data_IF_502003838055
#
_entry.id   IF_502003838055
#
_cell.length_a   1.000
_cell.length_b   1.000
_cell.length_c   1.000
_cell.angle_alpha   90.00
_cell.angle_beta   90.00
_cell.angle_gamma   90.00
#
_symmetry.space_group_name_H-M   'P 1'
#
loop_
_entity.id
_entity.type
_entity.pdbx_description
1 polymer ?
#
# COMPACT_ATOMS: atom_id res chain seq x y z
N UNK A 1 -11.74 12.70 -1.41
CA UNK A 1 -10.26 12.58 -2.06
C UNK A 1 -9.42 13.27 -1.43
N UNK A 2 -7.92 12.95 -0.86
CA UNK A 2 -6.85 13.12 -0.15
C UNK A 2 -5.66 13.41 -1.47
N UNK A 3 -4.63 14.24 -1.58
CA UNK A 3 -4.06 14.17 -2.42
C UNK A 3 -2.33 15.03 -1.34
N UNK A 4 -1.49 13.47 -1.99
CA UNK A 4 -0.08 13.97 -0.97
C UNK A 4 0.96 14.18 -2.10
N UNK A 5 1.54 15.02 -2.07
CA UNK A 5 3.16 15.53 -2.23
C UNK A 5 4.18 15.18 -2.17
N UNK A 6 4.56 13.61 -3.15
CA UNK A 6 6.06 13.36 -2.70
C UNK A 6 6.81 14.05 -3.52
N UNK A 7 7.28 14.80 -2.60
CA UNK A 7 8.67 15.89 -3.72
C UNK A 7 9.19 15.43 -3.79
N UNK A 8 9.90 14.22 -3.72
CA UNK A 8 11.03 13.90 -4.40
C UNK A 8 11.27 12.08 -4.38
N UNK A 9 11.85 11.38 -5.17
CA UNK A 9 12.10 9.61 -4.91
C UNK A 9 12.94 9.33 -5.36
N UNK A 10 13.21 7.76 -6.14
CA UNK A 10 14.68 7.32 -6.43
C UNK A 10 14.57 7.32 -7.29
N UNK A 11 13.98 7.39 -8.32
CA UNK A 11 13.30 7.25 -9.53
C UNK A 11 12.97 8.83 -10.03
N UNK A 12 13.10 9.45 -9.51
CA UNK A 12 12.77 11.63 -9.75
C UNK A 12 14.25 12.45 -10.07
N UNK A 13 15.40 11.52 -10.99
CA UNK A 13 16.28 12.22 -10.77
C UNK A 13 16.26 13.87 -11.23
N UNK A 14 15.06 14.21 -11.66
CA UNK A 14 14.73 15.96 -11.65
C UNK A 14 14.13 16.33 -10.47
N UNK A 15 13.56 15.79 -9.49
CA UNK A 15 13.02 16.48 -8.44
C UNK A 15 11.12 17.34 -8.63
N UNK A 16 10.79 15.98 -9.91
CA UNK A 16 9.69 17.33 -10.22
C UNK A 16 8.38 16.62 -9.12
N UNK A 17 8.34 15.61 -8.31
CA UNK A 17 7.99 15.09 -7.23
C UNK A 17 6.66 14.03 -7.75
N UNK A 18 5.68 13.52 -7.32
CA UNK A 18 4.57 13.13 -7.45
C UNK A 18 3.57 13.52 -6.82
N UNK A 19 2.46 13.52 -7.12
CA UNK A 19 0.96 13.06 -6.32
C UNK A 19 0.46 11.98 -6.17
N UNK A 20 0.38 11.47 -4.55
CA UNK A 20 -0.34 10.13 -4.39
C UNK A 20 -1.64 10.34 -4.15
N UNK A 21 -2.60 10.16 -5.05
CA UNK A 21 -3.88 10.30 -4.35
C UNK A 21 -4.64 9.25 -3.53
N UNK A 22 -5.40 9.21 -2.58
CA UNK A 22 -6.00 8.80 -1.90
C UNK A 22 -7.55 8.84 -1.66
N UNK A 23 -8.19 7.44 -2.44
CA UNK A 23 -9.54 7.73 -2.67
C UNK A 23 -10.26 7.72 -0.93
N UNK A 24 -11.68 8.12 -0.93
CA UNK A 24 -12.36 7.11 0.72
C UNK A 24 -13.00 6.06 0.21
N UNK A 25 -12.59 5.44 1.05
CA UNK A 25 -13.72 3.79 1.07
C UNK A 25 -14.74 3.48 1.61
N UNK A 26 -14.89 4.38 2.52
CA UNK A 26 -16.55 4.60 3.46
C UNK A 26 -16.22 3.77 4.98
N UNK A 27 -15.15 2.91 4.45
CA UNK A 27 -14.68 1.97 5.75
C UNK A 27 -14.22 2.27 6.82
N UNK A 28 -13.93 1.20 7.98
CA UNK A 28 -13.15 1.57 9.19
C UNK A 28 -11.72 1.80 8.91
N UNK A 29 -11.04 1.54 7.42
CA UNK A 29 -9.45 1.48 6.36
C UNK A 29 -9.71 2.60 6.24
N UNK A 30 -10.40 3.68 6.19
CA UNK A 30 -10.51 4.29 5.07
C UNK A 30 -9.04 5.81 4.91
N UNK A 31 -8.30 5.58 4.32
CA UNK A 31 -7.21 5.80 4.08
C UNK A 31 -7.29 7.54 4.24
N UNK A 32 -8.28 8.20 4.04
CA UNK A 32 -8.69 9.59 4.21
C UNK A 32 -8.98 9.79 5.02
N UNK A 33 -10.45 9.40 6.33
CA UNK A 33 -10.51 9.35 7.31
C UNK A 33 -8.96 9.16 7.93
N UNK A 34 -8.44 8.21 8.37
CA UNK A 34 -7.25 7.71 9.01
C UNK A 34 -6.10 8.98 9.20
N UNK A 35 -5.70 9.43 7.66
CA UNK A 35 -5.12 10.56 7.61
C UNK A 35 -5.57 12.29 7.44
N UNK A 36 -6.80 12.31 7.96
CA UNK A 36 -7.55 13.50 8.33
C UNK A 36 -7.32 13.84 10.04
N UNK A 37 -7.92 12.55 10.51
CA UNK A 37 -7.91 12.16 12.01
C UNK A 37 -6.05 12.47 12.66
N UNK A 38 -5.36 11.75 11.79
CA UNK A 38 -3.95 12.11 12.08
C UNK A 38 -3.78 13.54 12.52
N UNK A 39 -4.02 14.23 10.74
CA UNK A 39 -3.77 15.63 10.90
C UNK A 39 -4.33 16.43 11.79
N UNK A 40 -5.81 16.09 12.47
CA UNK A 40 -5.95 17.35 13.20
C UNK A 40 -5.40 16.85 14.84
N UNK A 41 -4.73 15.55 15.20
CA UNK A 41 -4.03 15.40 16.41
C UNK A 41 -1.93 15.69 16.02
N UNK A 42 -2.10 15.41 14.67
CA UNK A 42 -0.30 16.59 14.60
C UNK A 42 -0.59 17.43 14.72
N UNK A 43 -1.29 18.52 14.34
CA UNK A 43 -1.54 20.08 14.29
C UNK A 43 -0.73 20.77 12.98
N UNK A 44 -1.12 21.74 12.53
CA UNK A 44 -0.50 22.46 11.66
C UNK A 44 1.06 22.52 11.79
N UNK A 45 1.88 22.39 12.36
CA UNK A 45 3.34 22.65 12.37
C UNK A 45 4.22 21.85 11.20
N UNK A 46 4.50 23.31 10.45
CA UNK A 46 6.03 22.38 9.80
C UNK A 46 6.55 21.14 9.94
N UNK A 47 7.04 20.57 8.19
CA UNK A 47 8.22 19.34 9.09
C UNK A 47 7.48 18.14 8.41
N UNK A 48 8.27 16.86 8.64
CA UNK A 48 7.93 15.68 7.96
C UNK A 48 6.02 15.28 8.27
N UNK A 49 5.31 14.44 7.09
CA UNK A 49 4.35 14.58 7.18
C UNK A 49 3.84 13.38 8.34
N UNK A 50 4.74 12.34 8.45
CA UNK A 50 4.51 11.20 9.31
C UNK A 50 5.70 11.60 10.46
N UNK A 51 5.65 11.96 11.72
CA UNK A 51 5.88 12.29 13.20
C UNK A 51 5.80 11.84 14.08
N UNK A 52 6.47 11.93 15.34
CA UNK A 52 5.77 11.61 16.73
C UNK A 52 5.54 12.97 16.91
N UNK A 53 4.69 13.08 18.37
CA UNK A 53 4.83 13.81 19.50
C UNK A 53 5.54 15.09 19.41
N UNK A 54 6.84 14.78 19.74
CA UNK A 54 7.88 15.54 20.06
C UNK A 54 8.41 15.94 18.48
N UNK A 55 7.97 16.14 17.72
CA UNK A 55 8.16 16.85 16.29
C UNK A 55 9.36 15.84 15.48
N UNK A 56 9.98 14.51 16.11
CA UNK A 56 10.71 14.21 15.10
C UNK A 56 10.26 13.02 13.85
N UNK A 57 10.75 13.25 12.81
CA UNK A 57 10.35 12.14 12.09
C UNK A 57 10.12 10.73 12.29
N UNK A 58 9.42 10.13 11.66
CA UNK A 58 8.89 8.58 11.90
C UNK A 58 9.80 7.98 11.07
N UNK A 59 10.99 7.52 11.66
CA UNK A 59 11.59 6.52 10.08
C UNK A 59 11.33 5.35 9.94
N UNK A 60 11.67 4.76 8.17
CA UNK A 60 11.29 3.75 8.45
C UNK A 60 11.52 2.15 9.18
N UNK A 61 12.34 2.15 10.13
CA UNK A 61 12.99 1.35 10.77
C UNK A 61 12.20 1.20 12.11
N UNK A 62 11.40 2.82 12.34
CA UNK A 62 10.85 2.34 13.77
C UNK A 62 9.36 2.00 13.13
N UNK A 63 8.82 2.60 11.87
CA UNK A 63 7.43 2.27 11.53
C UNK A 63 7.29 0.67 11.26
N UNK A 64 8.34 0.03 10.42
CA UNK A 64 8.71 -1.19 10.83
C UNK A 64 8.88 -2.20 11.79
N UNK A 65 9.21 -2.06 12.75
CA UNK A 65 9.52 -2.28 14.24
C UNK A 65 7.98 -2.47 14.75
N UNK A 66 7.53 -0.94 14.71
CA UNK A 66 6.02 -1.38 15.33
C UNK A 66 5.07 -2.29 14.45
N UNK A 67 5.14 -2.41 13.18
CA UNK A 67 4.13 -3.64 12.91
C UNK A 67 4.41 -4.88 12.93
N UNK A 68 5.69 -4.88 13.08
CA UNK A 68 6.55 -6.37 13.06
C UNK A 68 5.46 -6.61 15.21
N UNK A 69 5.92 -5.91 15.61
CA UNK A 69 5.53 -5.86 17.51
C UNK A 69 4.46 -6.01 17.23
N UNK A 70 3.09 -5.38 16.47
CA UNK A 70 1.45 -5.30 16.35
C UNK A 70 1.26 -7.17 15.83
N UNK A 71 1.94 -7.34 14.77
CA UNK A 71 1.60 -8.52 14.11
C UNK A 71 2.50 -9.99 14.73
N UNK A 72 3.02 -9.89 15.87
CA UNK A 72 3.73 -10.61 16.78
C UNK A 72 2.84 -10.49 17.76
N UNK A 73 2.14 -9.74 18.67
CA UNK A 73 1.13 -9.31 19.75
C UNK A 73 -0.10 -10.09 19.24
N UNK A 74 -0.82 -10.50 17.88
CA UNK A 74 -1.77 -10.75 17.28
C UNK A 74 -1.51 -12.20 16.64
N UNK A 75 -0.49 -12.67 17.48
CA UNK A 75 -0.07 -14.17 16.64
C UNK A 75 0.85 -14.75 15.47
N UNK A 76 0.89 -13.63 15.09
CA UNK A 76 1.82 -13.91 13.75
C UNK A 76 3.18 -14.18 13.67
N UNK A 77 3.56 -15.63 14.41
CA UNK A 77 4.74 -16.38 14.13
C UNK A 77 5.73 -15.76 13.50
N UNK A 78 5.35 -15.47 12.47
CA UNK A 78 6.44 -15.04 10.79
C UNK A 78 6.45 -13.71 10.98
N UNK A 79 6.16 -12.63 12.23
CA UNK A 79 6.01 -11.42 11.87
C UNK A 79 7.67 -10.88 11.89
N UNK A 80 8.55 -11.49 11.98
CA UNK A 80 9.99 -11.07 11.25
C UNK A 80 10.14 -10.44 10.22
N UNK A 81 9.64 -11.61 9.04
CA UNK A 81 9.56 -11.66 7.60
C UNK A 81 8.78 -10.39 7.01
N UNK A 82 7.94 -9.88 7.86
CA UNK A 82 7.09 -8.78 7.32
C UNK A 82 8.07 -7.00 7.24
N UNK A 83 8.11 -6.93 6.43
CA UNK A 83 9.26 -5.63 5.76
C UNK A 83 8.11 -4.23 5.15
N UNK A 84 8.56 -3.39 4.79
CA UNK A 84 7.93 -1.79 4.30
C UNK A 84 7.52 -2.72 2.70
N UNK A 85 8.52 -3.56 2.24
CA UNK A 85 8.22 -4.27 0.83
C UNK A 85 6.77 -5.52 1.02
N UNK A 86 6.26 -5.86 1.89
CA UNK A 86 5.40 -6.64 2.03
C UNK A 86 4.23 -5.36 2.07
N UNK A 87 4.01 -4.62 2.20
CA UNK A 87 2.68 -3.40 1.86
C UNK A 87 2.70 -3.16 0.47
N UNK A 88 3.81 -3.16 -0.36
CA UNK A 88 3.46 -2.99 -1.53
C UNK A 88 3.25 -4.51 -2.77
N UNK A 89 3.75 -5.31 -1.60
CA UNK A 89 3.43 -6.94 -2.21
C UNK A 89 2.03 -7.07 -1.77
N UNK A 90 1.36 -6.54 -0.87
CA UNK A 90 -0.06 -7.18 -0.82
C UNK A 90 -0.77 -6.21 -1.37
N UNK A 91 -0.69 -5.07 -1.55
CA UNK A 91 -1.64 -3.95 -2.67
C UNK A 91 -1.36 -4.33 -4.14
N UNK A 92 -0.08 -4.79 -4.89
CA UNK A 92 0.10 -4.87 -5.92
C UNK A 92 -0.74 -6.32 -6.48
N UNK A 93 -0.74 -7.43 -5.18
CA UNK A 93 -1.79 -8.77 -5.23
C UNK A 93 -3.18 -8.47 -5.25
N UNK A 94 -3.52 -7.20 -4.61
CA UNK A 94 -4.97 -7.14 -4.28
C UNK A 94 -5.52 -6.48 -5.81
N UNK A 95 -4.24 -5.53 -5.89
CA UNK A 95 -4.98 -4.91 -7.19
C UNK A 95 -4.32 -6.16 -8.58
N UNK A 96 -4.48 -6.62 -8.57
CA UNK A 96 -3.66 -7.57 -9.97
C UNK A 96 -5.17 -8.79 -9.94
N UNK A 97 -5.94 -8.58 -9.28
CA UNK A 97 -7.43 -9.17 -9.03
C UNK A 97 -8.30 -8.43 -9.86
N UNK A 98 -8.08 -6.98 -9.60
CA UNK A 98 -9.71 -6.48 -9.97
C UNK A 98 -9.07 -5.11 -10.72
N UNK A 99 -7.67 -5.11 -11.33
CA UNK A 99 -7.46 -3.77 -12.33
C UNK A 99 -6.63 -4.34 -12.82
N UNK A 100 -6.47 -3.34 -13.79
CA UNK A 100 -5.44 -3.57 -15.36
C UNK A 100 -4.20 -3.39 -15.02
N UNK A 101 -2.66 -3.72 -15.66
CA UNK A 101 -1.11 -3.40 -15.18
C UNK A 101 -0.94 -2.08 -15.63
N UNK A 102 -1.93 -1.42 -16.34
CA UNK A 102 -1.59 0.05 -16.16
C UNK A 102 -1.43 0.96 -14.93
N UNK A 103 -2.88 0.73 -14.69
CA UNK A 103 -3.56 1.17 -13.46
C UNK A 103 -2.35 0.67 -11.95
N UNK A 104 -1.90 -1.18 -11.72
CA UNK A 104 -1.20 -1.44 -10.83
C UNK A 104 0.26 -0.60 -10.82
N UNK A 105 0.60 -0.39 -12.13
CA UNK A 105 1.90 0.16 -12.37
C UNK A 105 1.80 1.95 -11.90
N UNK A 106 0.35 2.28 -11.94
CA UNK A 106 0.81 3.79 -11.95
C UNK A 106 0.21 3.94 -10.52
N UNK A 107 -0.54 3.06 -9.50
CA UNK A 107 -0.69 3.32 -8.24
C UNK A 107 0.73 2.57 -7.80
N UNK A 108 1.19 1.80 -8.00
CA UNK A 108 2.20 1.25 -7.14
C UNK A 108 3.99 2.11 -7.72
N UNK A 109 3.75 3.08 -8.76
CA UNK A 109 4.64 3.77 -9.33
C UNK A 109 5.65 3.12 -9.91
N UNK A 110 5.44 1.86 -10.94
CA UNK A 110 5.78 1.19 -11.49
C UNK A 110 5.98 1.58 -12.80
N UNK A 111 7.54 1.80 -13.88
CA UNK A 111 7.52 2.20 -14.97
C UNK A 111 7.65 0.89 -16.48
N UNK A 112 8.07 -0.38 -15.27
CA UNK A 112 8.45 -1.59 -16.34
C UNK A 112 7.11 -2.52 -15.52
N UNK A 113 7.41 -3.78 -16.37
CA UNK A 113 7.00 -5.20 -15.44
C UNK A 113 7.59 -5.29 -13.88
N UNK A 114 8.25 -4.47 -13.49
CA UNK A 114 8.86 -5.08 -12.22
C UNK A 114 7.72 -5.05 -11.09
N UNK A 115 6.81 -4.91 -11.42
CA UNK A 115 5.39 -4.85 -10.26
C UNK A 115 4.98 -6.72 -9.86
N UNK A 116 5.31 -7.36 -11.49
CA UNK A 116 4.83 -8.83 -11.28
C UNK A 116 5.58 -9.41 -9.85
N UNK A 117 7.00 -8.82 -9.84
CA UNK A 117 7.94 -9.57 -8.77
C UNK A 117 7.46 -9.31 -7.53
N UNK A 118 5.93 -8.28 -7.66
CA UNK A 118 5.23 -8.31 -6.13
C UNK A 118 3.86 -8.98 -5.75
N UNK A 119 3.83 -9.46 -6.91
CA UNK A 119 2.08 -10.45 -7.43
C UNK A 119 2.08 -11.61 -6.66
N UNK A 120 1.40 -11.80 -5.92
CA UNK A 120 1.06 -13.48 -5.15
C UNK A 120 -0.01 -13.78 -4.97
N UNK A 121 -0.64 -14.23 -5.93
CA UNK A 121 -1.92 -14.70 -5.80
C UNK A 121 -1.99 -16.01 -4.74
N UNK A 122 -2.83 -15.99 -3.65
CA UNK A 122 -3.20 -16.99 -3.11
C UNK A 122 -3.74 -18.46 -3.88
N UNK A 123 -3.58 -19.50 -3.31
CA UNK A 123 -4.49 -20.78 -3.91
C UNK A 123 -5.62 -20.52 -3.78
N UNK A 124 -6.49 -20.16 -2.69
CA UNK A 124 -8.03 -19.91 -2.73
C UNK A 124 -8.37 -19.33 -3.76
N UNK A 125 -7.70 -17.85 -4.02
CA UNK A 125 -8.23 -17.13 -4.97
C UNK A 125 -8.13 -17.73 -6.50
N UNK A 126 -7.11 -18.19 -6.91
CA UNK A 126 -6.55 -19.29 -8.01
C UNK A 126 -7.74 -20.46 -8.16
N UNK A 127 -8.24 -21.20 -7.09
CA UNK A 127 -9.17 -22.23 -7.08
C UNK A 127 -10.45 -21.45 -7.64
N UNK A 128 -10.63 -20.38 -7.24
CA UNK A 128 -12.03 -19.43 -7.40
C UNK A 128 -12.32 -18.93 -8.73
N UNK A 129 -10.90 -18.85 -9.46
CA UNK A 129 -10.66 -18.31 -10.83
C UNK A 129 -11.05 -19.54 -11.71
N UNK A 130 -10.42 -20.23 -11.19
CA UNK A 130 -10.37 -21.91 -12.55
C UNK A 130 -12.12 -22.32 -11.90
N UNK A 131 -12.55 -22.10 -11.05
CA UNK A 131 -14.33 -22.39 -11.31
C UNK A 131 -14.90 -21.45 -12.38
N UNK A 132 -14.38 -20.30 -12.31
CA UNK A 132 -15.03 -18.71 -12.97
C UNK A 132 -14.62 -19.61 -14.46
N UNK A 133 -13.26 -19.44 -14.85
CA UNK A 133 -12.92 -19.60 -16.24
C UNK A 133 -13.96 -20.90 -16.49
N UNK A 134 -14.21 -22.06 -15.75
CA UNK A 134 -14.64 -23.14 -16.27
C UNK A 134 -16.10 -23.04 -16.88
N UNK A 135 -16.97 -22.12 -16.56
CA UNK A 135 -18.34 -21.74 -16.59
C UNK A 135 -18.44 -20.59 -18.10
N UNK A 136 -16.99 -20.50 -18.37
CA UNK A 136 -17.19 -19.82 -19.42
C UNK A 136 -17.14 -20.88 -21.27
N UNK A 137 -16.45 -21.90 -20.51
CA UNK A 137 -16.45 -22.85 -21.43
C UNK A 137 -17.96 -23.44 -21.79
N UNK A 138 -19.12 -23.37 -21.29
CA UNK A 138 -20.18 -24.27 -22.12
C UNK A 138 -20.81 -22.80 -22.68
N UNK A 139 -20.69 -22.04 -23.18
CA UNK A 139 -21.67 -21.33 -23.67
C UNK A 139 -20.98 -20.92 -25.46
N UNK A 140 -20.46 -22.21 -26.20
CA UNK A 140 -20.53 -21.90 -27.30
C UNK A 140 -20.89 -23.87 -27.71
#
# INVERSE_FOLDING_TARGET
>A
MVQITLKASKTDPYRRGVNIVLGSTGDELCPVLALTEYLEERGASRGPLLKHADGTPLTRSQFVTQVRMILFKLGYQDSQQYSGHSFRAGAATAAALKVEDSIIKTLGRWESSAYLLYVRIPREELKDITKTLSKFKQTS
#
